data_IF_992868708763
#
_entry.id   IF_992868708763
#
_cell.length_a   1.000
_cell.length_b   1.000
_cell.length_c   1.000
_cell.angle_alpha   90.00
_cell.angle_beta   90.00
_cell.angle_gamma   90.00
#
_symmetry.space_group_name_H-M   'P 1'
#
loop_
_entity.id
_entity.type
_entity.pdbx_description
1 polymer ?
#
# COMPACT_ATOMS: atom_id res chain seq x y z
N UNK A 1 35.12 -6.86 3.86
CA UNK A 1 34.02 -7.13 4.26
C UNK A 1 33.46 -7.86 3.13
N UNK A 2 33.14 -9.18 3.10
CA UNK A 2 32.97 -10.26 1.73
C UNK A 2 31.31 -8.93 0.96
N UNK A 3 31.79 -8.77 0.04
CA UNK A 3 29.92 -8.49 -0.60
C UNK A 3 28.86 -9.46 -0.41
N UNK A 4 28.16 -9.70 0.65
CA UNK A 4 26.95 -10.52 0.81
C UNK A 4 26.17 -10.13 -0.59
N UNK A 5 26.59 -10.48 -1.26
CA UNK A 5 25.34 -10.42 -2.67
C UNK A 5 23.82 -11.34 -2.30
N UNK A 6 23.26 -10.66 -2.50
CA UNK A 6 21.75 -11.36 -1.55
C UNK A 6 21.11 -11.79 -3.13
N UNK A 7 20.42 -12.75 -3.41
CA UNK A 7 19.27 -12.62 -4.54
C UNK A 7 18.34 -12.24 -5.51
N UNK A 8 18.35 -12.08 -6.50
CA UNK A 8 17.57 -10.88 -6.93
C UNK A 8 16.84 -11.15 -8.62
N UNK A 9 15.74 -10.52 -9.22
CA UNK A 9 15.21 -11.41 -10.10
C UNK A 9 14.88 -13.06 -9.97
N UNK A 10 14.82 -13.55 -11.24
CA UNK A 10 14.61 -15.43 -11.06
C UNK A 10 15.20 -15.64 -9.98
N UNK A 11 16.53 -15.76 -9.57
CA UNK A 11 17.20 -16.13 -8.56
C UNK A 11 16.36 -16.05 -7.08
N UNK A 12 15.85 -14.55 -7.23
CA UNK A 12 14.97 -14.78 -5.81
C UNK A 12 13.79 -15.60 -5.95
N UNK A 13 12.79 -15.16 -7.21
CA UNK A 13 11.81 -16.22 -6.95
C UNK A 13 12.03 -17.35 -7.13
N UNK A 14 12.97 -18.31 -8.06
CA UNK A 14 13.37 -19.59 -7.48
C UNK A 14 13.38 -20.15 -6.19
N UNK A 15 14.21 -19.13 -5.49
CA UNK A 15 14.32 -19.66 -3.85
C UNK A 15 12.97 -19.18 -2.80
N UNK A 16 12.56 -18.10 -3.41
CA UNK A 16 10.90 -18.42 -2.77
C UNK A 16 9.89 -19.64 -3.25
N UNK A 17 10.26 -19.89 -4.55
CA UNK A 17 9.17 -21.52 -4.82
C UNK A 17 9.74 -22.77 -3.92
N UNK A 18 10.86 -22.08 -3.95
CA UNK A 18 11.98 -23.96 -3.13
C UNK A 18 11.42 -23.78 -1.56
N UNK A 19 11.44 -22.67 -1.09
CA UNK A 19 11.49 -22.54 0.13
C UNK A 19 9.66 -22.80 0.44
N UNK A 20 8.43 -22.41 -0.31
CA UNK A 20 7.54 -22.73 0.14
C UNK A 20 6.64 -23.91 -0.57
N UNK A 21 7.67 -24.66 -1.62
CA UNK A 21 7.34 -25.94 -2.14
C UNK A 21 6.15 -25.61 -3.07
N UNK A 22 5.69 -24.63 -3.89
CA UNK A 22 4.97 -24.14 -4.61
C UNK A 22 5.17 -23.02 -5.55
N UNK A 23 4.77 -22.87 -6.54
CA UNK A 23 4.44 -21.79 -7.90
C UNK A 23 3.47 -20.80 -7.57
N UNK A 24 2.64 -20.69 -6.54
CA UNK A 24 1.88 -19.79 -5.78
C UNK A 24 2.26 -18.88 -5.18
N UNK A 25 2.18 -17.17 -5.10
CA UNK A 25 2.40 -16.15 -4.60
C UNK A 25 1.53 -15.28 -4.08
N UNK A 26 1.58 -15.09 -2.80
CA UNK A 26 0.85 -13.50 -2.54
C UNK A 26 1.39 -11.97 -2.73
N UNK A 27 0.63 -11.33 -3.35
CA UNK A 27 1.27 -10.11 -3.30
C UNK A 27 0.71 -8.93 -2.62
N UNK A 28 1.12 -7.95 -2.03
CA UNK A 28 0.92 -6.75 -1.15
C UNK A 28 0.67 -5.78 -2.29
N UNK A 29 -0.84 -5.32 -3.17
CA UNK A 29 -0.86 -4.59 -3.77
C UNK A 29 -1.14 -2.93 -3.33
N UNK A 30 -0.80 -2.14 -2.85
CA UNK A 30 -1.30 -1.06 -2.80
C UNK A 30 -1.38 -0.34 -4.06
N UNK A 31 -1.50 -0.65 -5.05
CA UNK A 31 -1.40 0.41 -6.21
C UNK A 31 -0.94 1.22 -6.79
N UNK A 32 0.55 1.55 -5.79
CA UNK A 32 1.72 2.64 -5.89
C UNK A 32 2.46 1.88 -7.11
N UNK A 33 3.40 3.06 -7.70
CA UNK A 33 4.34 2.56 -8.53
C UNK A 33 5.06 1.18 -8.11
N UNK A 34 5.63 1.37 -7.14
CA UNK A 34 6.48 0.15 -6.83
C UNK A 34 5.62 -1.71 -6.26
N UNK A 35 4.29 -1.30 -5.99
CA UNK A 35 3.51 -2.61 -5.94
C UNK A 35 2.89 -2.57 -7.46
N UNK A 36 3.28 -1.52 -8.36
CA UNK A 36 3.01 -2.22 -9.91
C UNK A 36 3.92 -3.04 -10.19
N UNK A 37 5.27 -2.31 -9.96
CA UNK A 37 6.39 -2.86 -10.28
C UNK A 37 6.54 -4.40 -9.88
N UNK A 38 6.42 -4.43 -8.28
CA UNK A 38 6.38 -5.38 -7.87
C UNK A 38 5.17 -6.53 -8.87
N UNK A 39 4.42 -6.32 -9.22
CA UNK A 39 3.71 -6.93 -9.92
C UNK A 39 4.30 -7.22 -10.90
N UNK A 40 4.85 -6.55 -12.39
CA UNK A 40 5.30 -6.68 -13.69
C UNK A 40 6.48 -7.63 -13.12
N UNK A 41 7.51 -7.61 -12.32
CA UNK A 41 8.53 -8.14 -12.39
C UNK A 41 8.23 -9.65 -11.49
N UNK A 42 6.61 -10.26 -10.81
CA UNK A 42 6.77 -11.30 -10.69
C UNK A 42 5.58 -12.63 -11.08
N UNK A 43 4.83 -11.95 -12.28
CA UNK A 43 3.78 -11.96 -13.02
C UNK A 43 4.03 -13.17 -13.90
N UNK A 44 5.57 -13.07 -14.58
CA UNK A 44 5.64 -14.38 -15.41
C UNK A 44 6.82 -14.99 -14.85
N UNK A 45 6.89 -15.23 -13.69
CA UNK A 45 7.84 -16.19 -12.31
C UNK A 45 7.00 -17.02 -11.86
N UNK A 46 6.16 -16.61 -11.22
CA UNK A 46 5.11 -17.24 -10.80
C UNK A 46 3.50 -18.14 -11.23
N UNK A 47 3.29 -18.97 -10.57
CA UNK A 47 2.51 -19.81 -11.64
C UNK A 47 1.29 -19.20 -11.49
N UNK A 48 0.90 -18.75 -10.08
CA UNK A 48 -0.38 -17.91 -9.63
C UNK A 48 0.49 -16.57 -8.73
N UNK A 49 -0.33 -14.99 -8.85
CA UNK A 49 -0.12 -14.24 -7.84
C UNK A 49 -1.57 -13.99 -7.28
N UNK A 50 -1.77 -13.79 -6.37
CA UNK A 50 -2.98 -13.33 -5.67
C UNK A 50 -2.81 -12.15 -4.82
N UNK A 51 -3.60 -10.72 -5.41
CA UNK A 51 -3.44 -9.68 -5.21
C UNK A 51 -4.29 -9.38 -3.96
N UNK A 52 -3.66 -8.75 -2.95
CA UNK A 52 -4.07 -8.24 -1.88
C UNK A 52 -3.93 -6.45 -1.87
N UNK A 53 -5.44 -5.95 -1.58
CA UNK A 53 -5.31 -4.56 -1.21
C UNK A 53 -5.72 -4.28 0.03
N UNK A 54 -4.80 -3.70 1.00
CA UNK A 54 -4.91 -2.99 1.80
C UNK A 54 -5.38 -1.61 2.18
N UNK A 55 -6.60 -1.60 2.17
CA UNK A 55 -7.58 -0.29 1.74
C UNK A 55 -7.07 0.14 3.08
N UNK A 56 -6.63 1.50 2.87
CA UNK A 56 -7.20 2.38 4.11
C UNK A 56 -8.57 3.23 4.47
N UNK A 57 -9.27 3.82 3.64
CA UNK A 57 -10.46 4.25 3.16
C UNK A 57 -11.40 3.31 2.33
N UNK A 58 -12.25 2.43 2.94
CA UNK A 58 -12.84 1.75 2.04
C UNK A 58 -13.74 2.86 1.41
N UNK A 59 -14.46 2.21 0.50
CA UNK A 59 -16.02 2.50 -0.37
C UNK A 59 -15.45 3.74 -1.20
N UNK A 60 -14.29 4.10 -1.40
CA UNK A 60 -13.90 5.28 -2.37
C UNK A 60 -13.92 4.65 -4.28
N UNK A 61 -14.49 5.59 -4.85
CA UNK A 61 -14.54 5.72 -5.88
C UNK A 61 -13.56 5.49 -7.20
N UNK A 62 -12.57 6.28 -6.81
CA UNK A 62 -11.18 6.67 -7.17
C UNK A 62 -10.28 5.39 -6.83
N UNK A 63 -10.35 4.74 -5.72
CA UNK A 63 -10.12 3.79 -5.38
C UNK A 63 -10.58 2.42 -6.10
N UNK A 64 -11.75 1.96 -6.17
CA UNK A 64 -12.43 1.16 -7.02
C UNK A 64 -12.44 0.95 -8.30
N UNK A 65 -11.92 2.49 -9.19
CA UNK A 65 -11.88 2.15 -10.62
C UNK A 65 -10.74 1.79 -10.91
N UNK A 66 -9.78 2.66 -10.20
CA UNK A 66 -8.09 1.45 -10.43
C UNK A 66 -8.10 -0.01 -9.93
N UNK A 67 -8.84 -0.64 -8.82
CA UNK A 67 -8.46 -1.57 -8.66
C UNK A 67 -8.95 -2.74 -9.73
N UNK A 68 -10.33 -2.13 -10.21
CA UNK A 68 -11.21 -2.60 -11.13
C UNK A 68 -10.45 -2.35 -12.52
N UNK A 69 -9.19 -1.64 -12.67
CA UNK A 69 -8.00 -1.15 -14.00
C UNK A 69 -7.18 -2.72 -14.00
N UNK A 70 -6.82 -2.49 -12.66
CA UNK A 70 -5.62 -3.29 -12.51
C UNK A 70 -5.91 -4.85 -12.46
N UNK A 71 -7.23 -5.39 -11.95
CA UNK A 71 -8.01 -6.79 -11.99
C UNK A 71 -7.88 -7.36 -13.43
N UNK A 72 -7.82 -6.30 -14.34
CA UNK A 72 -8.38 -6.78 -15.70
C UNK A 72 -6.54 -7.00 -16.10
N UNK A 73 -6.52 -5.98 -15.98
CA UNK A 73 -4.50 -5.19 -16.96
C UNK A 73 -3.36 -6.30 -16.72
N UNK A 74 -3.24 -6.72 -15.07
CA UNK A 74 -2.48 -7.18 -14.41
C UNK A 74 -2.79 -8.61 -13.87
N UNK A 75 -3.72 -8.86 -13.42
CA UNK A 75 -4.05 -10.21 -12.42
C UNK A 75 -4.50 -11.11 -13.14
N UNK A 76 -5.71 -10.32 -14.43
CA UNK A 76 -7.22 -11.61 -14.69
C UNK A 76 -8.06 -12.08 -13.51
N UNK A 77 -8.21 -11.74 -12.29
CA UNK A 77 -8.83 -12.40 -11.20
C UNK A 77 -9.18 -11.22 -10.50
N UNK A 78 -10.02 -11.44 -9.34
CA UNK A 78 -10.54 -10.05 -8.31
C UNK A 78 -8.89 -10.18 -6.86
N UNK A 79 -9.14 -8.41 -7.14
CA UNK A 79 -7.96 -8.28 -5.78
C UNK A 79 -8.69 -8.53 -4.15
N UNK A 80 -8.05 -9.28 -3.44
CA UNK A 80 -8.40 -9.26 -1.95
C UNK A 80 -8.71 -7.86 -1.67
N UNK A 81 -10.00 -7.24 -1.33
CA UNK A 81 -9.33 -5.87 -0.46
C UNK A 81 -10.21 -6.06 1.11
N UNK A 82 -9.17 -5.67 1.68
CA UNK A 82 -9.16 -5.99 3.17
C UNK A 82 -8.84 -4.61 4.29
N UNK A 83 -9.42 -4.12 4.79
CA UNK A 83 -9.14 -3.15 5.82
C UNK A 83 -7.72 -3.15 6.27
N UNK A 84 -7.30 -1.85 5.86
CA UNK A 84 -5.69 -1.61 6.69
C UNK A 84 -5.37 -1.44 7.61
N UNK A 85 -4.19 -1.92 8.98
CA UNK A 85 -4.06 -1.93 9.74
C UNK A 85 -4.07 -0.38 10.58
N UNK A 86 -3.57 0.53 9.74
CA UNK A 86 -3.20 1.32 9.79
C UNK A 86 -4.64 2.12 10.24
N UNK A 87 -5.51 1.81 8.84
CA UNK A 87 -7.13 2.43 9.46
C UNK A 87 -7.76 2.05 10.94
N UNK A 88 -7.70 0.52 11.06
CA UNK A 88 -7.97 0.22 12.29
C UNK A 88 -7.24 0.89 13.88
N UNK A 89 -6.10 0.95 13.81
CA UNK A 89 -4.86 2.30 14.32
C UNK A 89 -5.87 3.46 14.43
N UNK A 90 -5.84 4.13 13.36
CA UNK A 90 -6.70 5.60 13.48
C UNK A 90 -7.95 5.98 14.05
N UNK A 91 -8.87 4.42 13.70
CA UNK A 91 -10.11 4.47 14.18
C UNK A 91 -9.80 4.63 15.99
N UNK A 92 -9.34 3.64 16.26
CA UNK A 92 -9.18 3.00 17.70
C UNK A 92 -8.27 4.59 18.56
N UNK A 93 -7.34 4.67 18.00
CA UNK A 93 -6.79 6.49 18.56
C UNK A 93 -7.25 7.50 18.29
N UNK A 94 -8.83 7.58 17.99
CA UNK A 94 -9.43 8.70 17.63
C UNK A 94 -9.38 10.06 16.60
N UNK A 95 -8.48 9.21 15.99
CA UNK A 95 -8.20 10.14 14.85
C UNK A 95 -9.32 11.09 14.02
N UNK A 96 -9.48 12.15 14.44
CA UNK A 96 -10.70 13.08 13.52
C UNK A 96 -12.18 12.43 13.60
N UNK A 97 -12.25 11.48 15.35
CA UNK A 97 -13.70 11.26 15.24
C UNK A 97 -14.51 12.56 16.63
N UNK A 98 -15.63 12.64 16.20
CA UNK A 98 -16.20 13.03 17.03
C UNK A 98 -16.71 12.69 18.57
N UNK A 99 -17.71 12.74 19.64
CA UNK A 99 -17.72 12.18 20.79
C UNK A 99 -18.45 10.72 20.72
N UNK A 100 -19.57 10.87 19.36
CA UNK A 100 -19.92 9.91 18.86
C UNK A 100 -19.05 8.28 18.45
N UNK A 101 -17.86 8.58 17.56
CA UNK A 101 -17.14 8.05 17.34
C UNK A 101 -16.21 7.49 18.32
N UNK A 102 -16.09 8.98 19.40
CA UNK A 102 -15.14 7.74 20.55
C UNK A 102 -16.16 6.70 21.37
N UNK A 103 -17.28 6.81 21.51
CA UNK A 103 -17.90 5.70 21.88
C UNK A 103 -18.03 4.34 21.15
N UNK A 104 -18.71 4.38 20.27
CA UNK A 104 -18.32 3.43 18.79
C UNK A 104 -16.75 2.70 19.30
N UNK A 105 -15.47 3.33 19.33
CA UNK A 105 -14.77 3.29 19.37
C UNK A 105 -14.37 2.08 20.58
N UNK A 106 -14.71 2.85 21.41
CA UNK A 106 -14.37 2.34 23.17
C UNK A 106 -15.53 0.79 22.78
N UNK A 107 -16.38 0.77 22.46
CA UNK A 107 -17.33 -0.25 22.38
C UNK A 107 -16.81 -1.90 21.85
N UNK A 108 -15.84 -1.34 20.71
CA UNK A 108 -15.20 -2.59 19.89
C UNK A 108 -14.28 -3.02 21.06
N UNK A 109 -13.91 -4.41 20.71
CA UNK A 109 -12.77 -5.25 21.27
C UNK A 109 -12.17 -5.32 19.79
N UNK A 110 -11.50 -4.55 19.66
CA UNK A 110 -10.01 -4.02 18.44
C UNK A 110 -9.45 -5.36 18.62
N UNK A 111 -9.42 -6.08 17.22
CA UNK A 111 -9.07 -7.27 17.19
C UNK A 111 -7.33 -6.66 16.93
N UNK A 112 -6.15 -7.83 16.97
CA UNK A 112 -5.26 -7.47 16.75
C UNK A 112 -4.73 -7.33 15.34
N UNK A 113 -5.29 -6.16 14.36
CA UNK A 113 -5.37 -6.69 13.00
C UNK A 113 -3.85 -6.16 12.77
N UNK A 114 -3.11 -7.29 12.31
CA UNK A 114 -1.16 -6.96 11.71
C UNK A 114 -1.32 -7.75 10.03
N UNK A 115 -0.59 -7.40 9.15
CA UNK A 115 -0.24 -8.12 8.20
C UNK A 115 -0.17 -9.22 7.66
N UNK A 116 0.03 -9.99 9.21
CA UNK A 116 0.54 -11.08 9.08
C UNK A 116 -0.57 -12.08 9.48
N UNK A 117 -1.68 -11.98 9.74
CA UNK A 117 -3.18 -12.57 10.23
C UNK A 117 -3.82 -12.00 8.79
N UNK A 118 -3.86 -10.91 8.50
CA UNK A 118 -4.29 -11.47 7.23
C UNK A 118 -3.80 -12.00 6.21
N UNK A 119 -2.42 -12.01 5.78
CA UNK A 119 -1.73 -13.01 5.33
C UNK A 119 -2.48 -14.43 5.34
N UNK A 120 -2.50 -14.73 6.72
CA UNK A 120 -2.79 -16.00 6.91
C UNK A 120 -4.32 -15.83 6.71
N UNK A 121 -4.98 -15.19 6.58
CA UNK A 121 -6.70 -15.04 6.30
C UNK A 121 -6.80 -15.63 4.88
N UNK A 122 -5.95 -15.06 3.86
CA UNK A 122 -5.91 -14.95 2.57
C UNK A 122 -5.51 -16.29 2.30
N UNK A 123 -4.41 -16.92 2.93
CA UNK A 123 -4.42 -18.29 2.57
C UNK A 123 -5.04 -19.29 2.97
N UNK A 124 -6.06 -19.00 4.09
CA UNK A 124 -7.22 -20.14 4.37
C UNK A 124 -7.77 -19.70 3.06
N UNK A 125 -8.63 -18.70 2.56
CA UNK A 125 -9.56 -18.53 1.68
C UNK A 125 -9.17 -19.37 0.39
N UNK A 126 -8.29 -18.87 -0.05
CA UNK A 126 -7.35 -19.43 -1.32
C UNK A 126 -6.57 -20.85 -1.37
N UNK A 127 -6.80 -21.45 -0.07
CA UNK A 127 -6.63 -22.91 0.05
C UNK A 127 -4.86 -23.23 0.00
N UNK A 128 -4.30 -21.94 0.45
CA UNK A 128 -2.77 -22.12 0.08
C UNK A 128 -2.43 -23.14 1.75
N UNK A 129 -0.83 -23.05 1.73
CA UNK A 129 -0.16 -23.26 2.59
C UNK A 129 -0.29 -21.88 3.81
N UNK A 130 -0.29 -21.91 4.98
CA UNK A 130 0.24 -21.40 5.65
C UNK A 130 1.46 -20.45 5.88
N UNK A 131 2.41 -21.08 5.41
CA UNK A 131 3.80 -20.66 4.93
C UNK A 131 4.01 -19.72 3.43
N UNK A 132 2.69 -19.48 2.58
CA UNK A 132 2.68 -19.32 1.59
C UNK A 132 3.44 -17.96 1.86
N UNK A 133 4.56 -17.40 0.81
CA UNK A 133 5.46 -15.88 1.24
C UNK A 133 4.28 -15.03 -0.25
N UNK A 134 4.29 -13.66 1.11
CA UNK A 134 3.94 -12.40 0.29
C UNK A 134 4.62 -11.70 -0.11
N UNK A 135 4.71 -11.56 -1.41
CA UNK A 135 5.71 -10.03 -2.15
C UNK A 135 5.27 -8.65 -1.50
N UNK A 136 6.22 -8.16 -1.65
CA UNK A 136 6.06 -6.63 -1.44
C UNK A 136 6.69 -5.65 -2.61
N UNK A 137 6.74 -4.54 -2.81
CA UNK A 137 7.35 -3.97 -3.77
C UNK A 137 9.03 -2.53 -3.33
N UNK A 138 9.00 -2.91 -1.79
CA UNK A 138 10.02 -2.24 -1.15
C UNK A 138 10.94 -1.89 -1.69
N UNK A 139 11.50 -1.19 -1.78
CA UNK A 139 13.06 -1.14 -2.71
C UNK A 139 14.63 -0.52 -1.98
N UNK A 140 15.39 -1.01 -2.03
CA UNK A 140 16.79 -0.28 -1.23
C UNK A 140 17.22 1.12 -1.89
N UNK A 141 16.16 1.29 -2.92
CA UNK A 141 16.55 2.61 -3.65
C UNK A 141 15.33 3.94 -2.66
N UNK A 142 14.59 3.33 -2.12
CA UNK A 142 13.42 4.45 -1.30
C UNK A 142 14.11 5.36 -0.69
N UNK A 143 15.29 4.68 0.58
CA UNK A 143 15.26 5.81 1.36
C UNK A 143 17.06 5.26 2.29
N UNK A 144 17.62 5.66 2.62
CA UNK A 144 18.99 5.03 3.61
C UNK A 144 18.60 3.81 4.03
N UNK A 145 17.85 4.09 5.10
CA UNK A 145 17.23 3.23 6.29
C UNK A 145 16.71 1.84 5.62
N UNK A 146 16.42 1.92 4.49
CA UNK A 146 16.08 0.79 4.01
C UNK A 146 16.85 0.36 3.24
N UNK A 147 17.74 0.81 2.15
CA UNK A 147 19.02 0.04 1.56
C UNK A 147 19.47 -0.49 3.16
N UNK A 148 19.93 -0.05 4.02
CA UNK A 148 20.86 -0.56 5.14
C UNK A 148 20.36 -1.55 5.66
N UNK A 149 19.00 -1.46 5.44
CA UNK A 149 18.22 -2.98 6.68
C UNK A 149 18.28 -3.95 4.96
N UNK A 150 18.30 -3.96 4.09
CA UNK A 150 17.98 -4.96 2.62
C UNK A 150 19.48 -5.72 2.48
N UNK A 151 20.62 -4.38 2.63
CA UNK A 151 21.90 -5.13 2.13
C UNK A 151 22.58 -5.67 3.80
N UNK A 152 22.00 -5.52 5.32
CA UNK A 152 22.05 -6.07 6.40
C UNK A 152 21.49 -7.77 6.43
N UNK A 153 20.27 -7.69 5.88
CA UNK A 153 19.80 -8.71 6.29
C UNK A 153 18.98 -9.20 5.09
N UNK A 154 18.78 -9.12 4.21
CA UNK A 154 18.77 -9.30 2.52
C UNK A 154 16.90 -9.16 2.54
N UNK A 155 16.48 -9.49 1.42
CA UNK A 155 15.09 -9.24 1.09
C UNK A 155 14.37 -10.44 1.25
N UNK A 156 14.39 -10.98 1.79
CA UNK A 156 13.97 -12.22 2.60
C UNK A 156 13.49 -12.29 3.69
N UNK A 157 12.65 -11.63 4.15
CA UNK A 157 11.87 -12.24 5.81
C UNK A 157 11.47 -13.55 6.34
N UNK A 158 11.98 -14.63 6.72
CA UNK A 158 11.69 -16.44 6.29
C UNK A 158 10.61 -15.73 7.78
N UNK A 159 10.82 -15.35 8.46
CA UNK A 159 10.12 -15.42 10.02
C UNK A 159 8.86 -14.64 9.79
N UNK A 160 8.82 -13.93 8.91
CA UNK A 160 7.44 -13.58 8.66
C UNK A 160 6.63 -13.95 7.09
N UNK A 161 7.16 -14.90 6.50
CA UNK A 161 7.02 -15.31 4.88
C UNK A 161 6.80 -14.18 4.39
N UNK A 162 7.87 -12.87 4.04
CA UNK A 162 7.40 -11.85 3.34
C UNK A 162 8.97 -11.69 2.72
N UNK A 163 8.34 -10.95 1.28
CA UNK A 163 10.09 -10.83 0.37
C UNK A 163 9.57 -8.98 -0.09
N UNK A 164 10.76 -8.61 -0.68
CA UNK A 164 11.26 -8.02 -1.54
C UNK A 164 11.20 -8.50 -3.13
N UNK A 165 10.14 -8.57 -3.50
CA UNK A 165 10.55 -8.79 -5.11
C UNK A 165 11.42 -8.13 -5.91
N UNK A 166 11.51 -6.66 -5.67
CA UNK A 166 11.88 -5.61 -7.03
C UNK A 166 13.03 -4.98 -5.71
N UNK A 167 13.40 -5.39 -4.93
CA UNK A 167 14.29 -4.82 -3.75
C UNK A 167 15.64 -4.50 -4.25
N UNK A 168 16.36 -4.65 -5.88
CA UNK A 168 17.25 -4.30 -6.59
C UNK A 168 16.92 -2.95 -7.28
N UNK A 169 15.66 -2.70 -7.82
CA UNK A 169 15.11 -1.78 -8.84
C UNK A 169 15.37 -0.37 -8.29
N UNK A 170 15.85 0.73 -9.64
CA UNK A 170 16.43 1.92 -9.37
C UNK A 170 14.72 2.48 -10.20
N UNK A 171 14.65 3.55 -10.14
CA UNK A 171 13.49 4.29 -10.16
C UNK A 171 13.49 3.86 -11.98
N UNK A 172 14.50 4.19 -12.56
CA UNK A 172 14.60 3.90 -14.23
C UNK A 172 13.78 2.82 -14.63
N UNK A 173 14.30 1.72 -13.86
CA UNK A 173 13.83 0.70 -14.28
C UNK A 173 12.73 0.49 -13.65
N UNK A 174 11.76 0.85 -12.91
CA UNK A 174 10.66 0.84 -12.31
C UNK A 174 9.50 1.62 -13.57
N UNK A 175 10.01 2.50 -13.49
CA UNK A 175 9.63 3.39 -14.77
C UNK A 175 9.49 2.88 -16.16
N UNK A 176 10.48 1.99 -16.52
CA UNK A 176 10.70 1.46 -17.98
C UNK A 176 10.06 0.22 -17.96
N UNK A 177 9.68 -0.53 -16.66
CA UNK A 177 9.00 -2.29 -17.02
C UNK A 177 7.44 -1.65 -16.90
N UNK A 178 6.77 -0.95 -16.32
CA UNK A 178 5.60 -0.52 -15.96
C UNK A 178 5.07 0.07 -17.67
N UNK A 179 5.98 0.82 -17.91
CA UNK A 179 5.84 1.55 -19.35
C UNK A 179 5.60 0.68 -20.14
N UNK A 180 6.67 -0.61 -20.20
CA UNK A 180 6.76 -1.54 -21.39
C UNK A 180 5.95 -1.97 -21.21
N UNK A 181 4.51 -2.66 -20.06
CA UNK A 181 3.29 -3.46 -19.81
C UNK A 181 2.20 -2.73 -20.26
N UNK A 182 2.31 -1.01 -20.76
CA UNK A 182 1.44 -0.25 -21.35
C UNK A 182 0.88 -0.17 -20.02
N UNK A 183 1.01 -0.25 -18.90
CA UNK A 183 -0.22 -0.16 -17.05
C UNK A 183 0.47 1.53 -17.08
N UNK A 184 -1.40 1.80 -16.74
CA UNK A 184 -1.30 3.21 -16.87
C UNK A 184 -1.17 3.42 -15.05
N UNK A 185 -0.82 4.59 -14.55
CA UNK A 185 -0.81 5.05 -13.11
C UNK A 185 -2.60 5.06 -12.77
N UNK A 186 -2.67 4.88 -11.47
CA UNK A 186 -3.92 5.52 -10.79
C UNK A 186 -3.78 6.83 -10.71
N UNK A 187 -5.20 7.37 -11.13
CA UNK A 187 -5.36 8.92 -10.98
C UNK A 187 -4.97 9.30 -9.45
N UNK A 188 -4.76 8.99 -8.47
CA UNK A 188 -3.88 9.16 -6.79
C UNK A 188 -3.24 10.04 -7.51
N UNK A 189 -1.90 9.61 -8.45
CA UNK A 189 -0.53 10.18 -8.95
C UNK A 189 -1.02 11.34 -9.75
N UNK A 190 -2.18 11.70 -10.63
CA UNK A 190 -2.60 13.12 -10.98
C UNK A 190 -2.81 13.96 -9.93
N UNK A 191 -3.71 13.65 -8.78
CA UNK A 191 -3.62 14.32 -7.91
C UNK A 191 -2.44 14.81 -6.63
N UNK A 192 -2.00 13.90 -6.49
CA UNK A 192 -0.51 13.86 -5.24
C UNK A 192 0.88 13.66 -5.53
N UNK A 193 0.73 13.08 -7.02
CA UNK A 193 1.88 12.56 -7.14
C UNK A 193 2.36 11.41 -6.75
N UNK A 194 1.17 10.86 -5.97
CA UNK A 194 1.20 9.52 -4.73
C UNK A 194 0.15 8.65 -4.63
N UNK A 195 0.25 7.49 -4.08
CA UNK A 195 -1.25 7.16 -3.48
C UNK A 195 -1.72 7.76 -2.56
N UNK A 196 -2.66 7.47 -2.19
CA UNK A 196 -3.20 8.61 -1.36
C UNK A 196 -3.03 7.50 0.02
N UNK A 197 -2.78 8.11 0.99
CA UNK A 197 -1.80 7.91 2.12
C UNK A 197 -2.29 7.84 3.36
N UNK A 198 -2.79 8.49 3.14
CA UNK A 198 -3.64 9.38 4.83
C UNK A 198 -4.69 10.38 4.89
N UNK A 199 -4.95 11.18 5.98
CA UNK A 199 -6.59 11.77 6.56
C UNK A 199 -6.41 13.05 6.68
N UNK A 200 -5.13 13.25 6.61
CA UNK A 200 -5.50 14.79 6.65
C UNK A 200 -5.24 16.04 5.44
N UNK A 201 -4.56 16.97 5.97
CA UNK A 201 -5.68 18.38 4.91
C UNK A 201 -4.54 18.12 3.77
N UNK A 202 -3.46 17.69 3.74
CA UNK A 202 -3.01 17.53 2.46
C UNK A 202 -3.21 16.58 1.75
N UNK A 203 -4.26 15.59 1.85
CA UNK A 203 -4.91 14.52 0.77
C UNK A 203 -6.56 15.07 1.00
N UNK A 204 -6.72 15.36 1.62
CA UNK A 204 -8.24 16.01 2.10
C UNK A 204 -9.05 17.27 1.29
N UNK A 205 -7.82 18.18 1.44
CA UNK A 205 -8.22 19.38 0.58
C UNK A 205 -8.51 19.05 -1.33
N UNK A 206 -6.90 18.33 -1.54
CA UNK A 206 -7.20 18.01 -3.21
C UNK A 206 -8.39 16.81 -2.82
N UNK A 207 -8.68 15.75 -2.46
CA UNK A 207 -9.75 14.84 -2.26
C UNK A 207 -10.87 15.56 -2.79
N UNK A 208 -11.36 16.33 -1.15
CA UNK A 208 -12.69 17.22 -1.76
C UNK A 208 -12.54 18.14 -3.06
N UNK A 209 -11.81 18.61 -3.32
CA UNK A 209 -11.71 19.51 -5.04
C UNK A 209 -11.83 18.74 -6.10
N UNK A 210 -11.28 17.33 -5.94
CA UNK A 210 -11.33 16.58 -7.26
C UNK A 210 -12.44 15.18 -7.57
N UNK A 211 -12.56 14.96 -6.20
CA UNK A 211 -13.47 13.58 -5.75
C UNK A 211 -14.40 13.77 -5.08
N UNK A 212 -15.54 15.14 -5.05
CA UNK A 212 -15.80 15.58 -3.44
C UNK A 212 -16.83 14.42 -2.86
N UNK A 213 -17.33 13.33 -3.75
CA UNK A 213 -18.27 12.10 -3.51
C UNK A 213 -17.35 11.41 -2.44
N UNK A 214 -16.07 10.91 -3.05
CA UNK A 214 -15.44 10.32 -1.62
C UNK A 214 -14.73 11.33 -0.88
N UNK A 215 -14.81 12.19 -0.75
CA UNK A 215 -14.16 13.05 0.82
C UNK A 215 -15.25 13.18 1.14
N UNK A 216 -16.84 12.76 0.60
CA UNK A 216 -17.87 13.26 1.87
C UNK A 216 -17.67 11.44 2.23
N UNK A 217 -17.54 10.39 1.35
CA UNK A 217 -17.59 9.08 2.06
C UNK A 217 -16.37 8.89 3.40
N UNK A 218 -15.20 9.55 2.85
CA UNK A 218 -14.09 9.68 3.98
C UNK A 218 -14.62 11.01 4.91
N UNK A 219 -15.30 11.80 4.70
CA UNK A 219 -16.09 12.36 6.40
C UNK A 219 -17.01 11.68 7.14
N UNK A 220 -17.32 10.62 6.42
CA UNK A 220 -18.68 9.56 7.16
C UNK A 220 -17.53 9.05 7.97
N UNK A 221 -16.36 8.62 7.85
CA UNK A 221 -15.42 7.60 8.74
C UNK A 221 -14.75 8.57 9.77
N UNK A 222 -14.52 9.54 9.33
CA UNK A 222 -13.80 10.59 9.81
C UNK A 222 -13.97 12.22 10.06
N UNK A 223 -15.19 12.20 10.79
CA UNK A 223 -16.40 13.45 10.98
C UNK A 223 -15.56 14.74 11.31
N UNK A 224 -14.18 14.96 11.77
CA UNK A 224 -13.61 16.01 12.29
C UNK A 224 -12.64 16.36 11.27
N UNK A 225 -12.68 15.99 9.79
CA UNK A 225 -11.42 16.44 9.12
C UNK A 225 -11.61 17.76 8.76
N UNK A 226 -12.71 18.48 8.49
CA UNK A 226 -12.79 19.49 8.38
C UNK A 226 -11.74 20.85 9.28
N UNK A 227 -11.59 20.40 10.90
CA UNK A 227 -10.70 21.07 11.88
C UNK A 227 -9.59 20.90 11.52
N UNK A 228 -9.31 19.70 10.84
CA UNK A 228 -7.73 19.87 10.68
C UNK A 228 -7.47 20.90 8.84
N UNK A 229 -8.47 20.91 8.43
CA UNK A 229 -8.08 21.54 6.55
C UNK A 229 -8.36 23.09 7.25
N UNK A 230 -9.08 23.48 8.60
CA UNK A 230 -9.26 24.96 9.16
C UNK A 230 -7.85 25.21 9.68
N UNK A 231 -6.96 24.42 10.38
CA UNK A 231 -6.06 24.33 11.03
C UNK A 231 -4.88 24.55 10.50
N UNK A 232 -5.00 23.65 9.16
CA UNK A 232 -3.88 23.75 8.21
C UNK A 232 -4.25 24.95 7.01
N UNK A 233 -4.96 25.77 6.68
CA UNK A 233 -5.28 26.60 5.72
C UNK A 233 -4.63 27.64 6.39
N UNK A 234 -5.11 27.52 7.98
CA UNK A 234 -4.37 28.73 9.04
C UNK A 234 -3.14 29.42 9.27
N UNK A 235 -2.33 28.18 9.49
CA UNK A 235 -1.08 28.00 9.42
C UNK A 235 -0.65 28.22 8.04
N UNK A 236 -1.09 27.90 6.80
CA UNK A 236 -0.73 28.22 5.49
C UNK A 236 -0.99 29.70 5.48
N UNK A 237 -1.70 30.46 5.64
CA UNK A 237 -1.94 31.62 6.04
C UNK A 237 -1.04 32.98 6.67
N UNK A 238 -1.19 32.19 7.86
CA UNK A 238 -0.47 32.93 8.63
C UNK A 238 1.30 32.95 8.33
N UNK A 239 1.55 31.67 7.67
CA UNK A 239 3.14 31.69 6.69
C UNK A 239 3.18 32.35 5.41
N UNK A 240 2.34 32.27 4.70
CA UNK A 240 2.41 33.55 3.70
C UNK A 240 2.52 34.94 3.95
N UNK A 241 1.52 35.37 4.94
CA UNK A 241 1.52 36.74 5.65
C UNK A 241 3.08 37.08 6.15
N UNK A 242 4.02 36.26 6.80
CA UNK A 242 5.65 36.24 7.35
C UNK A 242 6.18 36.18 5.97
N UNK A 243 5.94 35.64 4.64
CA UNK A 243 6.89 35.60 3.81
C UNK A 243 6.32 36.98 2.64
N UNK A 244 5.59 37.45 2.98
CA UNK A 244 5.09 38.97 2.20
C UNK A 244 4.18 38.91 1.08
N UNK A 245 3.87 36.98 0.75
CA UNK A 245 2.88 36.97 -0.16
C UNK A 245 1.61 37.36 -0.10
N UNK A 246 0.67 38.28 -0.49
CA UNK A 246 -0.46 38.18 -0.83
C UNK A 246 -1.35 37.82 -1.43
#
# INVERSE_FOLDING_TARGET
>A
MTDRQWPTGKKLFDEIKRLQGHGKVILAFSRGKDAIAAAVGILDHFDEVIPVYYDPMPGLDLTAESIHYFEQKLFGRKIHIVPHPNMMRMLKNYVFQDPTGFFVANAIDWPRWTHELVRQHICRIEKLPSETYQATGVRAADSVTRRTALIKHGPITPSKHTFHCVWDWNKERVIKEINARGIRMPEDYSIWGRTLDGVDARFMIPLRQHRPADYERVRTMFPFIEADIMRYERIRAEQAHMRGEK
#
